data_IF_797635894564
#
_entry.id   IF_797635894564
#
_cell.length_a   1.000
_cell.length_b   1.000
_cell.length_c   1.000
_cell.angle_alpha   90.00
_cell.angle_beta   90.00
_cell.angle_gamma   90.00
#
_symmetry.space_group_name_H-M   'P 1'
#
loop_
_entity.id
_entity.type
_entity.pdbx_description
1 polymer ?
#
# COMPACT_ATOMS: atom_id res chain seq x y z
N UNK A 1 -15.82 -38.62 27.01
CA UNK A 1 -14.22 -38.85 26.30
C UNK A 1 -14.14 -37.39 25.95
N UNK A 2 -13.66 -36.26 26.44
CA UNK A 2 -13.40 -35.02 25.84
C UNK A 2 -12.41 -35.43 24.87
N UNK A 3 -12.57 -34.79 23.47
CA UNK A 3 -11.47 -34.23 22.65
C UNK A 3 -11.72 -32.97 22.22
N UNK A 4 -10.95 -31.51 22.53
CA UNK A 4 -11.61 -29.94 22.28
C UNK A 4 -10.86 -30.20 20.86
N UNK A 5 -11.29 -28.96 19.88
CA UNK A 5 -11.07 -28.58 18.54
C UNK A 5 -10.41 -27.55 19.36
N UNK A 6 -9.31 -26.98 19.74
CA UNK A 6 -8.76 -25.86 20.08
C UNK A 6 -9.14 -24.76 18.19
N UNK A 7 -10.34 -24.03 18.60
CA UNK A 7 -10.41 -22.56 17.49
C UNK A 7 -9.63 -21.55 17.80
N UNK A 8 -8.40 -21.18 17.62
CA UNK A 8 -7.68 -20.67 17.81
C UNK A 8 -8.54 -19.20 16.77
N UNK A 9 -9.61 -18.69 17.13
CA UNK A 9 -9.97 -17.51 17.33
C UNK A 9 -9.44 -16.43 17.57
N UNK A 10 -8.83 -15.35 17.01
CA UNK A 10 -8.06 -13.84 17.59
C UNK A 10 -9.27 -13.22 17.14
N UNK A 11 -10.27 -13.05 18.38
CA UNK A 11 -11.58 -12.28 18.50
C UNK A 11 -10.78 -11.19 18.20
N UNK A 12 -10.85 -11.04 17.48
CA UNK A 12 -10.94 -8.67 17.26
C UNK A 12 -11.84 -7.97 18.10
N UNK A 13 -11.67 -7.73 18.90
CA UNK A 13 -12.98 -6.73 19.79
C UNK A 13 -13.20 -5.45 19.26
N UNK A 14 -14.25 -5.96 18.91
CA UNK A 14 -14.92 -5.14 17.73
C UNK A 14 -15.58 -3.77 18.76
N UNK A 15 -14.86 -2.75 19.17
CA UNK A 15 -15.38 -1.35 19.27
C UNK A 15 -15.51 -0.55 17.74
N UNK A 16 -16.40 -0.57 17.44
CA UNK A 16 -16.74 0.18 16.40
C UNK A 16 -16.18 1.63 15.87
N UNK A 17 -14.76 1.15 15.80
CA UNK A 17 -14.02 2.47 15.15
C UNK A 17 -14.04 2.79 14.03
N UNK A 18 -14.77 4.52 13.53
CA UNK A 18 -15.17 4.31 12.38
C UNK A 18 -14.35 4.11 11.25
N UNK A 19 -14.14 3.95 10.21
CA UNK A 19 -13.13 3.73 9.13
C UNK A 19 -12.06 5.29 9.22
N UNK A 20 -12.76 6.58 9.72
CA UNK A 20 -11.40 7.28 9.86
C UNK A 20 -10.48 6.93 10.75
N UNK A 21 -11.53 6.55 12.62
CA UNK A 21 -10.26 6.22 13.63
C UNK A 21 -9.56 4.89 13.17
N UNK A 22 -10.30 3.96 12.15
CA UNK A 22 -8.58 3.15 11.98
C UNK A 22 -7.81 3.61 10.78
N UNK A 23 -7.94 4.62 9.95
CA UNK A 23 -6.92 5.20 8.95
C UNK A 23 -6.46 5.74 10.00
N UNK A 24 -6.77 6.74 10.85
CA UNK A 24 -5.64 6.89 11.86
C UNK A 24 -4.84 6.31 12.69
N UNK A 25 -5.43 5.23 13.44
CA UNK A 25 -4.62 4.31 13.72
C UNK A 25 -3.67 3.83 13.26
N UNK A 26 -4.45 3.61 11.97
CA UNK A 26 -2.73 2.61 11.12
C UNK A 26 -2.01 3.71 10.43
N UNK A 27 -2.14 4.86 10.30
CA UNK A 27 -1.51 6.09 10.12
C UNK A 27 -0.47 6.26 11.21
N UNK A 28 -0.48 6.67 12.26
CA UNK A 28 -0.27 6.26 13.90
C UNK A 28 1.05 5.51 13.82
N UNK A 29 0.72 4.13 13.49
CA UNK A 29 1.62 2.57 13.91
C UNK A 29 2.26 2.80 12.76
N UNK A 30 1.95 3.44 11.14
CA UNK A 30 3.42 3.50 9.98
C UNK A 30 4.33 4.34 10.62
N UNK A 31 4.02 5.04 10.72
CA UNK A 31 5.01 6.37 11.74
C UNK A 31 5.61 6.10 12.65
N UNK A 32 5.30 5.25 13.60
CA UNK A 32 6.13 4.73 14.55
C UNK A 32 7.24 3.60 14.08
N UNK A 33 6.59 3.02 13.61
CA UNK A 33 7.68 1.70 12.81
C UNK A 33 8.57 2.40 11.79
N UNK A 34 8.58 3.13 10.96
CA UNK A 34 9.43 3.60 10.07
C UNK A 34 10.50 4.50 10.93
N UNK A 35 10.42 5.36 12.25
CA UNK A 35 11.06 5.88 12.70
C UNK A 35 11.94 4.96 13.90
N UNK A 36 11.26 3.87 14.04
CA UNK A 36 12.25 2.73 14.75
C UNK A 36 13.08 2.15 13.88
N UNK A 37 13.22 2.60 13.07
CA UNK A 37 14.23 2.18 11.72
C UNK A 37 15.34 3.29 12.06
N UNK A 38 14.93 4.44 12.36
CA UNK A 38 16.28 5.24 11.96
C UNK A 38 17.01 5.58 13.43
N UNK A 39 16.08 5.60 14.60
CA UNK A 39 16.80 5.58 15.83
C UNK A 39 17.46 4.10 16.29
N UNK A 40 18.34 3.87 16.17
CA UNK A 40 19.04 2.68 17.31
C UNK A 40 18.71 3.70 18.90
N UNK A 41 18.57 2.63 19.76
CA UNK A 41 18.20 3.43 20.74
C UNK A 41 17.62 4.49 21.19
N UNK A 42 16.36 4.98 21.46
CA UNK A 42 15.22 5.90 21.07
C UNK A 42 16.28 6.90 22.14
N UNK A 43 16.73 8.53 21.90
CA UNK A 43 16.99 9.54 22.97
C UNK A 43 16.11 10.08 23.75
N UNK A 44 16.00 9.62 25.24
CA UNK A 44 15.09 10.01 26.30
C UNK A 44 15.00 11.52 26.57
N UNK A 45 15.20 12.25 25.38
CA UNK A 45 14.60 14.19 25.39
C UNK A 45 13.14 14.30 24.86
N UNK A 46 12.83 15.14 26.09
CA UNK A 46 11.45 16.04 25.92
C UNK A 46 11.63 16.77 24.51
N UNK A 47 12.45 17.12 23.91
CA UNK A 47 13.11 17.85 22.31
C UNK A 47 12.47 16.78 21.14
N UNK A 48 13.31 15.42 21.54
CA UNK A 48 12.98 14.83 20.50
C UNK A 48 11.97 14.26 20.63
N UNK A 49 11.06 13.55 21.73
CA UNK A 49 9.69 13.37 22.08
C UNK A 49 8.93 14.27 21.47
N UNK A 50 8.81 15.70 21.23
CA UNK A 50 8.31 16.79 20.82
C UNK A 50 8.40 16.74 19.33
N UNK A 51 9.06 16.79 18.58
CA UNK A 51 9.58 16.06 17.16
C UNK A 51 9.03 15.04 16.56
N UNK A 52 9.29 14.63 16.94
CA UNK A 52 8.32 13.24 16.94
C UNK A 52 6.72 13.06 16.83
N UNK A 53 6.48 13.98 17.55
CA UNK A 53 5.05 14.04 17.96
C UNK A 53 4.68 14.98 16.97
N UNK A 54 5.36 15.91 16.86
CA UNK A 54 4.82 17.07 15.32
C UNK A 54 4.98 16.19 14.07
N UNK A 55 6.24 14.94 13.53
CA UNK A 55 6.45 14.50 12.76
C UNK A 55 5.33 13.02 12.69
N UNK A 56 4.49 12.70 12.92
CA UNK A 56 3.45 11.82 13.42
C UNK A 56 2.27 12.59 13.18
N UNK A 57 2.07 13.76 13.58
CA UNK A 57 0.89 15.12 13.28
C UNK A 57 0.79 15.12 11.51
N UNK A 58 2.13 15.53 11.40
CA UNK A 58 1.79 16.14 9.98
C UNK A 58 2.04 14.66 8.95
N UNK A 59 2.15 13.87 9.68
CA UNK A 59 1.99 12.38 8.60
C UNK A 59 0.40 12.25 8.10
N UNK A 60 0.06 12.16 9.73
CA UNK A 60 -1.35 12.01 9.71
C UNK A 60 -2.21 12.70 8.85
N UNK A 61 -1.83 14.06 8.89
CA UNK A 61 -2.41 15.01 8.44
C UNK A 61 -2.27 15.09 6.44
N UNK A 62 -1.24 14.27 6.43
CA UNK A 62 -1.00 13.39 4.93
C UNK A 62 -2.19 12.71 4.84
N UNK A 63 -1.94 11.94 5.11
CA UNK A 63 -2.91 10.54 5.18
C UNK A 63 -4.21 10.76 4.92
N UNK A 64 -4.81 11.67 6.01
CA UNK A 64 -6.05 11.97 5.69
C UNK A 64 -6.66 12.67 4.65
N UNK A 65 -6.24 13.42 4.36
CA UNK A 65 -6.19 14.81 3.15
C UNK A 65 -6.48 13.76 1.94
N UNK A 66 -5.25 13.05 1.85
CA UNK A 66 -4.92 11.36 0.65
C UNK A 66 -5.68 10.62 0.72
N UNK A 67 -6.50 10.10 1.43
CA UNK A 67 -7.79 9.44 1.87
C UNK A 67 -9.12 9.95 1.45
N UNK A 68 -9.24 11.28 1.86
CA UNK A 68 -10.59 12.12 1.71
C UNK A 68 -10.51 12.40 0.06
N UNK A 69 -9.58 12.69 -0.34
CA UNK A 69 -9.14 12.91 -1.94
C UNK A 69 -9.89 11.16 -2.97
N UNK A 70 -9.21 10.64 -2.38
CA UNK A 70 -9.01 9.17 -3.21
C UNK A 70 -10.54 8.50 -2.89
N UNK A 71 -11.25 8.59 -1.57
CA UNK A 71 -12.58 8.15 -1.19
C UNK A 71 -13.64 9.02 -2.55
N UNK A 72 -13.44 10.16 -2.60
CA UNK A 72 -14.44 11.02 -3.55
C UNK A 72 -14.01 10.71 -5.04
N UNK A 73 -12.44 10.48 -5.28
CA UNK A 73 -12.46 10.55 -6.56
C UNK A 73 -11.93 9.71 -7.12
N UNK A 74 -11.79 8.20 -6.65
CA UNK A 74 -11.68 7.32 -7.26
C UNK A 74 -12.36 6.28 -6.74
N UNK A 75 -12.95 6.46 -5.76
CA UNK A 75 -13.77 5.28 -5.26
C UNK A 75 -12.94 4.77 -3.95
N UNK A 76 -13.99 3.84 -3.05
CA UNK A 76 -13.42 3.67 -1.88
C UNK A 76 -12.65 2.53 -2.17
N UNK A 77 -11.71 1.84 -1.21
CA UNK A 77 -10.75 0.34 -1.43
C UNK A 77 -9.40 1.01 -1.14
N UNK A 78 -8.85 2.44 -1.48
CA UNK A 78 -7.73 2.61 -1.25
C UNK A 78 -7.44 2.87 0.19
N UNK A 79 -6.37 2.20 0.76
CA UNK A 79 -5.51 2.34 2.80
C UNK A 79 -4.58 2.72 2.31
N UNK A 80 -4.53 4.37 2.49
CA UNK A 80 -3.41 5.13 2.83
C UNK A 80 -2.72 5.00 3.41
N UNK A 81 -2.88 4.68 4.70
CA UNK A 81 -1.92 4.32 5.90
C UNK A 81 -0.78 2.58 4.91
N UNK A 82 -1.36 2.14 3.87
CA UNK A 82 -0.65 1.28 3.89
C UNK A 82 -0.04 1.56 2.07
N UNK A 83 0.03 2.38 1.79
CA UNK A 83 0.29 3.34 0.74
C UNK A 83 2.23 2.77 0.67
N UNK A 84 2.47 2.56 -0.59
CA UNK A 84 3.71 1.83 -0.90
C UNK A 84 5.25 2.83 -0.97
N UNK A 85 4.64 3.98 -1.18
CA UNK A 85 5.48 5.54 -1.42
C UNK A 85 4.59 6.42 -0.27
N UNK A 86 4.46 7.02 0.72
CA UNK A 86 4.19 7.42 1.54
C UNK A 86 4.84 9.19 1.37
N UNK A 87 4.58 10.31 0.53
CA UNK A 87 5.18 11.51 1.05
C UNK A 87 7.02 11.78 0.63
N UNK A 88 6.47 10.55 -0.86
CA UNK A 88 8.16 10.09 -1.61
C UNK A 88 8.36 11.95 -2.20
N UNK A 89 9.41 12.53 -1.96
CA UNK A 89 10.07 13.79 -2.77
C UNK A 89 10.20 13.56 -4.11
N UNK A 90 9.64 14.10 -5.15
CA UNK A 90 10.23 13.91 -6.52
C UNK A 90 11.74 14.91 -6.77
N UNK A 91 12.45 14.29 -7.26
CA UNK A 91 13.84 14.89 -8.05
C UNK A 91 14.05 15.91 -9.03
N UNK A 92 14.79 16.67 -8.92
CA UNK A 92 14.92 17.28 -10.09
C UNK A 92 15.34 16.75 -11.13
N UNK A 93 16.07 15.64 -11.07
CA UNK A 93 16.97 14.81 -11.79
C UNK A 93 15.80 13.41 -13.13
N UNK A 94 14.23 13.44 -12.35
CA UNK A 94 13.42 12.94 -12.57
C UNK A 94 12.64 13.62 -13.62
N UNK A 95 12.91 14.64 -14.29
CA UNK A 95 12.13 15.55 -14.97
C UNK A 95 12.87 15.56 -16.43
N UNK A 96 12.55 15.68 -17.70
CA UNK A 96 12.88 15.77 -19.16
C UNK A 96 12.94 17.20 -19.42
N UNK A 97 13.06 17.05 -20.73
CA UNK A 97 13.06 18.32 -21.53
C UNK A 97 11.75 19.16 -21.72
N UNK A 98 10.78 18.37 -21.66
CA UNK A 98 9.46 19.06 -21.55
C UNK A 98 9.15 19.73 -20.15
N UNK A 99 9.58 19.69 -19.01
CA UNK A 99 9.55 20.99 -18.20
C UNK A 99 8.51 19.83 -17.20
N UNK A 100 8.71 18.58 -16.88
CA UNK A 100 7.64 17.32 -16.11
C UNK A 100 8.28 16.55 -16.23
N UNK A 101 7.83 15.57 -15.18
CA UNK A 101 8.96 14.24 -14.69
C UNK A 101 8.23 13.49 -15.64
N UNK A 102 9.31 12.45 -16.38
CA UNK A 102 9.66 12.07 -17.37
C UNK A 102 8.74 10.90 -16.98
N UNK A 103 7.82 9.73 -17.96
CA UNK A 103 6.62 9.45 -18.31
C UNK A 103 7.05 7.62 -17.91
N UNK A 104 8.53 7.68 -17.78
CA UNK A 104 8.96 6.09 -17.25
C UNK A 104 8.58 6.15 -15.63
N UNK A 105 9.37 7.34 -14.73
CA UNK A 105 9.47 7.69 -13.65
C UNK A 105 7.83 6.97 -12.86
N UNK A 106 7.06 7.49 -13.75
CA UNK A 106 5.40 6.87 -13.10
C UNK A 106 5.71 5.83 -12.66
N UNK A 107 5.87 4.71 -14.09
CA UNK A 107 6.06 3.08 -13.72
C UNK A 107 7.23 2.71 -12.65
N UNK A 108 7.91 3.37 -12.30
CA UNK A 108 9.03 3.05 -11.48
C UNK A 108 8.68 3.53 -10.32
N UNK A 109 7.40 4.63 -9.57
CA UNK A 109 7.12 4.63 -8.96
C UNK A 109 6.36 3.55 -8.20
N UNK A 110 4.95 2.98 -9.39
CA UNK A 110 4.27 2.18 -9.17
C UNK A 110 4.77 0.60 -8.66
N UNK A 111 5.62 0.43 -9.17
CA UNK A 111 6.91 -1.09 -8.99
C UNK A 111 7.23 -0.66 -7.56
N UNK A 112 7.75 0.07 -7.74
CA UNK A 112 8.47 0.31 -5.73
C UNK A 112 7.45 0.33 -5.00
N UNK A 113 6.18 1.44 -5.46
CA UNK A 113 5.29 1.19 -4.43
C UNK A 113 4.52 -0.09 -4.34
N UNK A 114 4.29 -1.01 -5.21
CA UNK A 114 4.28 -2.43 -5.06
C UNK A 114 5.09 -3.31 -4.28
N UNK A 115 6.38 -3.33 -4.46
CA UNK A 115 7.06 -3.58 -4.02
C UNK A 115 7.07 -3.38 -2.36
N UNK A 116 6.89 -2.41 -2.14
CA UNK A 116 6.87 -2.10 -0.68
C UNK A 116 5.45 -2.44 -0.17
N UNK A 117 4.42 -2.11 -0.75
CA UNK A 117 2.96 -3.03 -0.27
C UNK A 117 3.18 -4.61 -0.16
N UNK A 118 3.76 -4.94 -1.25
CA UNK A 118 4.09 -6.54 -0.38
C UNK A 118 5.12 -6.49 0.99
N UNK A 119 5.92 -5.57 1.35
CA UNK A 119 6.93 -5.44 2.11
C UNK A 119 5.92 -5.21 3.01
N UNK A 120 4.88 -4.56 3.41
CA UNK A 120 4.07 -4.45 3.99
C UNK A 120 3.21 -5.64 4.77
N UNK A 121 2.46 -6.39 3.49
CA UNK A 121 2.15 -7.29 4.08
C UNK A 121 3.08 -8.61 4.52
N UNK A 122 4.27 -8.84 4.12
CA UNK A 122 4.86 -9.18 4.63
C UNK A 122 5.40 -9.03 6.02
N UNK A 123 5.50 -7.58 6.70
CA UNK A 123 5.82 -7.63 7.79
C UNK A 123 4.84 -8.13 8.70
N UNK A 124 3.33 -8.05 8.42
CA UNK A 124 1.92 -8.45 9.43
C UNK A 124 1.90 -10.04 8.93
N UNK A 125 2.12 -10.27 8.00
CA UNK A 125 1.82 -11.88 7.49
C UNK A 125 3.32 -12.18 7.30
N UNK A 126 4.21 -12.98 8.09
CA UNK A 126 5.45 -13.17 7.67
C UNK A 126 5.49 -14.78 6.98
N UNK A 127 4.64 -15.35 6.61
CA UNK A 127 4.38 -16.37 5.50
C UNK A 127 4.43 -15.70 4.12
N UNK A 128 3.91 -14.20 3.85
CA UNK A 128 4.09 -13.33 2.47
C UNK A 128 5.67 -13.46 2.29
N UNK A 129 6.48 -13.39 3.15
CA UNK A 129 7.92 -13.04 2.57
C UNK A 129 8.13 -13.88 1.35
N UNK A 130 7.61 -15.50 1.60
CA UNK A 130 7.70 -16.50 1.19
C UNK A 130 7.73 -16.17 -0.93
N UNK A 131 6.69 -15.50 -0.74
CA UNK A 131 6.00 -14.90 -2.51
C UNK A 131 6.96 -13.80 -2.88
N UNK A 132 8.08 -12.97 -2.13
CA UNK A 132 8.62 -12.06 -2.37
C UNK A 132 10.41 -12.44 -2.32
N UNK A 133 10.39 -14.04 -2.54
CA UNK A 133 11.93 -14.57 -1.94
C UNK A 133 12.64 -15.01 -3.29
N UNK A 134 11.57 -14.72 -4.46
CA UNK A 134 12.09 -15.35 -5.82
C UNK A 134 12.66 -17.04 -5.35
N UNK A 135 12.44 -18.03 -4.40
CA UNK A 135 12.46 -19.48 -4.40
C UNK A 135 11.54 -20.39 -4.65
N UNK A 136 10.35 -19.93 -4.61
CA UNK A 136 9.38 -20.47 -4.34
C UNK A 136 8.26 -20.35 -5.89
N UNK A 137 7.06 -20.31 -5.14
CA UNK A 137 5.90 -19.26 -6.10
C UNK A 137 6.00 -18.21 -5.82
N UNK A 138 6.25 -17.51 -6.88
CA UNK A 138 6.41 -15.81 -6.60
C UNK A 138 5.34 -14.98 -7.97
N UNK A 139 5.23 -13.57 -8.13
CA UNK A 139 5.01 -12.60 -9.00
C UNK A 139 5.49 -12.30 -10.03
N UNK A 140 4.72 -12.41 -10.93
CA UNK A 140 5.52 -11.55 -12.14
C UNK A 140 4.53 -10.66 -12.91
N UNK A 141 5.04 -9.41 -12.86
CA UNK A 141 3.67 -8.40 -13.75
C UNK A 141 3.60 -9.26 -15.59
N UNK A 142 2.15 -9.62 -15.42
CA UNK A 142 2.03 -9.95 -16.79
C UNK A 142 1.45 -8.78 -17.94
N UNK A 143 0.95 -8.07 -17.40
CA UNK A 143 0.65 -6.63 -18.48
C UNK A 143 0.04 -5.39 -17.54
N UNK A 144 0.40 -4.22 -17.98
CA UNK A 144 -0.53 -3.08 -16.84
C UNK A 144 -1.00 -1.94 -18.11
N UNK A 145 -1.37 -1.30 -17.31
CA UNK A 145 -2.02 -0.11 -18.83
C UNK A 145 -2.12 1.19 -17.40
N UNK A 146 -1.59 2.00 -18.04
CA UNK A 146 -1.25 3.02 -17.49
C UNK A 146 -1.14 4.41 -17.79
N UNK A 147 -2.37 5.52 -17.14
CA UNK A 147 -3.39 6.52 -18.02
C UNK A 147 -2.35 7.65 -16.78
N UNK A 148 -1.36 8.59 -17.20
CA UNK A 148 -1.00 9.51 -17.32
C UNK A 148 -2.52 11.25 -16.96
N UNK A 149 -2.72 11.79 -15.53
CA UNK A 149 -3.87 12.18 -15.73
C UNK A 149 -3.26 14.23 -15.41
N UNK A 150 -2.61 14.17 -14.58
CA UNK A 150 -1.45 15.31 -14.46
C UNK A 150 0.25 15.50 -14.92
N UNK A 151 0.94 16.41 -15.21
CA UNK A 151 1.92 16.54 -15.61
C UNK A 151 3.00 17.13 -13.95
N UNK A 152 3.36 16.25 -13.46
CA UNK A 152 4.14 16.95 -12.07
C UNK A 152 5.37 17.27 -12.21
N UNK A 153 5.75 18.33 -11.61
CA UNK A 153 6.97 19.32 -11.95
C UNK A 153 7.87 19.26 -10.45
N UNK A 154 8.86 19.59 -10.56
CA UNK A 154 9.84 19.71 -9.61
C UNK A 154 9.78 21.45 -8.60
N UNK A 155 9.78 21.71 -7.45
CA UNK A 155 9.44 20.57 -6.41
C UNK A 155 8.05 19.93 -6.10
N UNK A 156 7.78 18.91 -5.88
CA UNK A 156 6.80 18.13 -5.74
C UNK A 156 6.74 16.98 -4.45
N UNK A 157 6.10 16.70 -3.71
CA UNK A 157 5.78 15.85 -3.00
C UNK A 157 4.53 14.56 -3.38
N UNK A 158 4.47 13.36 -3.56
CA UNK A 158 3.68 12.38 -4.34
C UNK A 158 3.23 11.41 -3.15
N UNK A 159 1.76 10.68 -2.90
CA UNK A 159 1.74 9.63 -2.65
C UNK A 159 1.20 8.31 -3.41
N UNK A 160 1.83 7.22 -3.35
CA UNK A 160 1.26 6.30 -4.77
C UNK A 160 0.69 5.24 -3.49
N UNK A 161 -0.06 4.26 -3.94
CA UNK A 161 -0.96 3.50 -3.13
C UNK A 161 -2.15 2.67 -4.52
N UNK A 162 -1.93 1.59 -3.79
CA UNK A 162 -2.58 0.54 -4.61
C UNK A 162 -3.77 -0.22 -3.67
N UNK A 163 -4.42 -0.68 -4.53
CA UNK A 163 -5.47 -1.42 -4.15
C UNK A 163 -5.67 -3.24 -4.77
N UNK A 164 -6.09 -4.04 -3.81
CA UNK A 164 -6.04 -5.35 -4.63
C UNK A 164 -7.70 -5.54 -5.30
N UNK A 165 -8.16 -6.08 -6.33
CA UNK A 165 -8.92 -6.49 -7.08
C UNK A 165 -9.66 -7.65 -6.68
N UNK A 166 -11.09 -7.76 -6.98
CA UNK A 166 -11.78 -9.23 -6.56
C UNK A 166 -10.74 -10.16 -6.64
N UNK A 167 -10.57 -11.55 -6.42
CA UNK A 167 -9.55 -12.51 -6.63
C UNK A 167 -10.45 -13.44 -7.63
N UNK A 168 -10.82 -13.58 -9.06
CA UNK A 168 -11.61 -13.50 -9.64
C UNK A 168 -10.93 -14.96 -10.46
N UNK A 169 -9.53 -15.19 -10.49
CA UNK A 169 -8.86 -16.35 -10.80
C UNK A 169 -8.22 -17.02 -10.43
N UNK A 170 -7.65 -18.20 -10.35
CA UNK A 170 -6.70 -19.08 -9.65
C UNK A 170 -4.84 -18.66 -9.55
N UNK A 171 -4.34 -18.24 -10.44
CA UNK A 171 -3.19 -18.09 -11.03
C UNK A 171 -2.36 -16.29 -11.17
N UNK A 172 -3.15 -15.49 -11.06
CA UNK A 172 -3.17 -14.37 -10.84
C UNK A 172 -4.35 -13.53 -10.31
N UNK A 173 -3.50 -12.40 -10.03
CA UNK A 173 -4.23 -10.93 -9.32
C UNK A 173 -4.03 -10.02 -9.96
N UNK A 174 -5.14 -8.87 -9.50
CA UNK A 174 -5.01 -7.44 -10.12
C UNK A 174 -4.78 -6.39 -8.95
N UNK A 175 -4.08 -5.53 -9.06
CA UNK A 175 -3.79 -4.16 -8.54
C UNK A 175 -4.55 -3.02 -9.30
N UNK A 176 -5.33 -1.87 -8.67
CA UNK A 176 -5.20 -0.41 -9.42
C UNK A 176 -4.44 0.15 -8.02
N UNK A 177 -3.41 0.75 -9.13
CA UNK A 177 -2.64 2.14 -7.90
C UNK A 177 -3.19 3.00 -8.75
N UNK A 178 -2.50 4.10 -7.99
CA UNK A 178 -2.58 5.80 -7.98
C UNK A 178 -1.94 6.39 -7.71
N UNK A 179 -1.13 7.81 -8.49
CA UNK A 179 -0.21 8.58 -7.82
C UNK A 179 -1.07 9.88 -7.39
N UNK A 180 -0.63 10.51 -6.58
CA UNK A 180 -1.14 11.55 -5.98
C UNK A 180 -0.40 12.48 -5.86
N UNK A 181 -0.30 13.85 -6.48
CA UNK A 181 0.54 14.97 -6.09
C UNK A 181 0.21 15.46 -5.06
N UNK A 182 1.10 15.87 -4.16
CA UNK A 182 0.70 17.02 -2.42
C UNK A 182 0.79 18.38 -3.08
N UNK A 183 1.47 18.87 -4.21
CA UNK A 183 1.01 20.32 -4.66
C UNK A 183 -0.20 20.59 -5.41
N UNK A 184 -0.73 19.74 -6.25
CA UNK A 184 -1.58 19.52 -6.65
C UNK A 184 -2.85 19.33 -6.54
N UNK A 185 -2.78 18.67 -5.49
CA UNK A 185 -3.90 17.92 -4.50
C UNK A 185 -4.76 17.40 -5.34
N UNK A 186 -4.16 16.23 -6.68
CA UNK A 186 -5.14 15.64 -7.16
C UNK A 186 -3.99 14.36 -7.94
N UNK A 187 -4.81 13.55 -8.48
CA UNK A 187 -4.72 12.16 -9.11
C UNK A 187 -3.64 12.57 -10.08
N UNK A 188 -2.50 12.40 -10.33
CA UNK A 188 -1.74 12.13 -11.34
C UNK A 188 -1.48 11.43 -12.26
N UNK A 189 -1.40 9.64 -11.38
CA UNK A 189 -2.07 8.98 -12.60
C UNK A 189 -2.69 7.37 -12.03
N UNK A 190 -2.85 6.68 -12.87
CA UNK A 190 -3.47 5.90 -12.42
C UNK A 190 -2.89 3.87 -13.52
N UNK A 191 -3.03 3.32 -12.29
CA UNK A 191 -2.63 1.97 -13.19
C UNK A 191 -3.20 1.09 -12.42
N UNK A 192 -3.40 0.02 -13.61
CA UNK A 192 -4.21 -1.13 -13.79
C UNK A 192 -2.80 -2.35 -14.10
N UNK A 193 -2.87 -3.04 -13.00
CA UNK A 193 -1.76 -4.22 -13.10
C UNK A 193 -2.61 -5.03 -13.02
N UNK A 194 -2.24 -6.49 -13.77
CA UNK A 194 -1.97 -8.06 -13.82
C UNK A 194 -0.85 -8.62 -13.27
N UNK A 195 -1.07 -9.45 -12.54
CA UNK A 195 0.27 -10.25 -11.51
C UNK A 195 -0.09 -11.73 -12.01
N UNK A 196 0.63 -12.35 -12.80
CA UNK A 196 0.34 -14.02 -12.27
C UNK A 196 1.31 -14.34 -11.79
N UNK A 197 1.40 -15.76 -11.03
CA UNK A 197 2.19 -16.15 -10.02
C UNK A 197 2.88 -17.61 -10.76
N UNK A 198 4.21 -17.40 -10.46
CA UNK A 198 5.38 -17.94 -11.19
C UNK A 198 6.07 -19.21 -10.43
N UNK A 199 6.11 -20.55 -10.26
CA UNK A 199 7.08 -21.63 -9.49
C UNK A 199 8.27 -21.71 -10.03
N UNK A 200 9.37 -20.44 -9.54
CA UNK A 200 10.64 -20.59 -9.75
C UNK A 200 11.63 -21.78 -9.35
N UNK A 201 10.99 -22.65 -8.27
CA UNK A 201 11.56 -24.00 -7.98
C UNK A 201 11.30 -24.81 -9.19
N UNK A 202 10.24 -25.03 -9.89
CA UNK A 202 9.62 -25.32 -10.98
C UNK A 202 9.92 -25.14 -12.40
N UNK A 203 11.40 -24.22 -12.91
CA UNK A 203 11.00 -23.89 -14.08
C UNK A 203 10.80 -22.81 -14.77
N UNK A 204 9.88 -22.03 -13.76
CA UNK A 204 9.59 -20.50 -14.17
C UNK A 204 8.32 -20.97 -14.61
N UNK A 205 7.37 -22.36 -14.08
CA UNK A 205 6.16 -22.64 -14.89
C UNK A 205 5.22 -21.71 -14.36
N UNK A 206 3.33 -21.51 -14.70
CA UNK A 206 2.92 -20.96 -14.07
C UNK A 206 1.88 -21.60 -13.09
N UNK A 207 1.69 -21.35 -12.00
CA UNK A 207 1.38 -21.70 -10.80
C UNK A 207 0.00 -21.06 -10.37
N UNK A 208 -0.71 -21.87 -9.41
CA UNK A 208 -1.82 -21.30 -8.65
C UNK A 208 -0.89 -20.04 -7.79
N UNK A 209 -2.29 -19.65 -7.00
CA UNK A 209 -1.55 -18.59 -6.54
C UNK A 209 -1.72 -18.94 -4.78
N UNK A 210 -0.70 -19.15 -3.77
CA UNK A 210 -0.60 -19.77 -2.90
C UNK A 210 -1.22 -19.02 -1.65
N UNK A 211 -1.90 -20.49 -1.26
CA UNK A 211 -3.02 -20.14 0.02
C UNK A 211 -2.89 -19.27 0.59
N UNK A 212 -1.84 -19.80 1.34
CA UNK A 212 -1.16 -18.20 2.17
C UNK A 212 -1.11 -16.86 1.30
N UNK A 213 -0.56 -16.77 0.49
CA UNK A 213 -0.90 -15.14 -0.14
C UNK A 213 -2.24 -15.05 -0.47
N UNK A 214 -3.15 -15.58 -0.69
CA UNK A 214 -4.63 -15.77 -1.51
C UNK A 214 -5.46 -14.97 -0.04
N UNK A 215 -5.26 -15.98 0.89
CA UNK A 215 -6.09 -15.23 2.22
C UNK A 215 -5.02 -13.90 2.91
N UNK A 216 -4.31 -13.54 2.28
CA UNK A 216 -3.92 -12.37 2.99
C UNK A 216 -4.79 -11.48 1.62
N UNK A 217 -4.58 -11.77 0.71
CA UNK A 217 -4.88 -10.70 -0.14
C UNK A 217 -6.56 -10.84 -0.10
N UNK A 218 -7.45 -11.54 -0.11
CA UNK A 218 -8.73 -11.32 0.90
C UNK A 218 -8.51 -10.90 1.93
N UNK A 219 -7.94 -11.31 3.21
CA UNK A 219 -7.97 -9.70 4.58
C UNK A 219 -7.75 -8.72 3.71
N UNK A 220 -7.36 -8.20 2.55
CA UNK A 220 -6.98 -7.10 2.38
C UNK A 220 -8.18 -6.27 1.67
N UNK A 221 -8.56 -7.47 0.34
CA UNK A 221 -10.32 -6.94 0.01
C UNK A 221 -11.29 -6.66 0.97
N UNK A 222 -11.49 -7.54 2.11
CA UNK A 222 -12.36 -7.51 2.89
C UNK A 222 -12.11 -5.57 3.93
N UNK A 223 -10.60 -5.67 4.09
CA UNK A 223 -10.58 -4.57 4.71
C UNK A 223 -11.04 -3.08 3.94
N UNK A 224 -10.76 -3.39 2.69
CA UNK A 224 -11.02 -2.46 1.63
C UNK A 224 -12.52 -2.22 1.77
N UNK A 225 -13.27 -2.98 1.87
CA UNK A 225 -14.91 -2.95 1.97
C UNK A 225 -15.22 -2.43 3.41
N UNK A 226 -14.88 -2.56 4.36
CA UNK A 226 -14.95 -2.02 5.33
C UNK A 226 -14.39 -0.57 5.94
N UNK A 227 -13.32 0.13 5.16
CA UNK A 227 -13.08 1.41 4.98
C UNK A 227 -13.42 1.67 3.97
N UNK A 228 -14.39 1.39 2.66
CA UNK A 228 -14.68 1.92 1.53
C UNK A 228 -16.03 2.62 2.04
N UNK A 229 -16.40 4.42 1.72
CA UNK A 229 -17.34 5.12 2.31
C UNK A 229 -18.61 3.93 1.95
N UNK A 230 -19.50 4.18 2.78
CA UNK A 230 -21.41 3.92 2.21
C UNK A 230 -21.38 4.29 0.57
N UNK A 231 -21.93 4.04 0.01
CA UNK A 231 -22.25 4.49 -1.55
C UNK A 231 -23.54 5.60 -0.90
N UNK A 232 -23.64 6.62 -1.25
CA UNK A 232 -24.87 7.29 -1.29
C UNK A 232 -26.02 6.51 -2.02
N UNK A 233 -26.84 6.14 -1.15
CA UNK A 233 -28.06 5.53 -1.90
C UNK A 233 -28.89 6.89 -2.81
#
# INVERSE_FOLDING_TARGET
>A
MFRSRLSIGVRYNSSLATSAQLVERLARTSVRAALAKTAGEVPKSESVENALATAIEAEAGNVRWVQELLNKTEGGGYIVPEAGLLNHNIFWGDMDTFSHVNNVMYLKWFETARVNLFGIYGKRYPHFNEFMSGKGVGPIIRSCELAWRYPITFPDTITVVHKVEPLTQKDRFSLKGVVVSHNARKVAARISEIIVTVDYANGGVKAPIPDNVRSVLESRLELQRELAPAEDQ
#
